data_IF_892119952079
#
_entry.id   IF_892119952079
#
_cell.length_a   1.000
_cell.length_b   1.000
_cell.length_c   1.000
_cell.angle_alpha   90.00
_cell.angle_beta   90.00
_cell.angle_gamma   90.00
#
_symmetry.space_group_name_H-M   'P 1'
#
loop_
_entity.id
_entity.type
_entity.pdbx_description
1 polymer ?
#
# COMPACT_ATOMS: atom_id res chain seq x y z
N UNK A 1 -33.80 -15.04 -62.82
CA UNK A 1 -33.66 -15.93 -61.10
C UNK A 1 -34.63 -14.94 -60.69
N UNK A 2 -36.14 -15.26 -60.45
CA UNK A 2 -37.46 -14.89 -59.97
C UNK A 2 -37.60 -15.44 -58.45
N UNK A 3 -37.40 -14.83 -57.43
CA UNK A 3 -38.79 -15.08 -56.35
C UNK A 3 -38.10 -14.52 -55.22
N UNK A 4 -39.04 -13.29 -54.90
CA UNK A 4 -39.39 -12.47 -54.06
C UNK A 4 -40.44 -13.01 -53.23
N UNK A 5 -41.19 -12.59 -51.77
CA UNK A 5 -41.74 -12.76 -51.06
C UNK A 5 -41.18 -13.17 -49.24
N UNK A 6 -41.10 -11.99 -48.34
CA UNK A 6 -42.52 -11.37 -47.88
C UNK A 6 -43.13 -11.78 -46.40
N UNK A 7 -42.41 -11.58 -44.94
CA UNK A 7 -43.02 -11.89 -43.92
C UNK A 7 -44.18 -12.89 -43.03
N UNK A 8 -43.90 -13.30 -41.98
CA UNK A 8 -45.01 -13.85 -41.34
C UNK A 8 -44.80 -13.50 -39.72
N UNK A 9 -45.32 -12.63 -39.11
CA UNK A 9 -45.50 -12.44 -37.64
C UNK A 9 -46.10 -13.53 -36.75
N UNK A 10 -45.77 -13.86 -35.52
CA UNK A 10 -46.03 -14.50 -34.67
C UNK A 10 -45.94 -14.01 -33.45
N UNK A 11 -47.29 -13.57 -32.61
CA UNK A 11 -47.19 -13.10 -30.80
C UNK A 11 -47.43 -14.43 -30.07
N UNK A 12 -47.24 -14.46 -29.11
CA UNK A 12 -47.93 -15.08 -27.53
C UNK A 12 -47.87 -14.96 -26.78
N UNK A 13 -48.50 -14.29 -25.97
CA UNK A 13 -48.21 -14.01 -24.63
C UNK A 13 -48.58 -15.21 -23.49
N UNK A 14 -47.95 -14.94 -22.24
CA UNK A 14 -48.31 -16.12 -21.10
C UNK A 14 -47.18 -15.37 -19.88
N UNK A 15 -48.12 -15.53 -19.12
CA UNK A 15 -48.01 -14.91 -17.73
C UNK A 15 -47.49 -15.76 -16.51
N UNK A 16 -46.86 -15.34 -15.03
CA UNK A 16 -46.21 -15.83 -14.14
C UNK A 16 -45.23 -16.43 -14.27
N UNK A 17 -44.63 -16.63 -13.33
CA UNK A 17 -43.95 -16.77 -11.79
C UNK A 17 -42.79 -15.91 -11.22
N UNK A 18 -43.48 -15.26 -10.25
CA UNK A 18 -42.46 -14.73 -8.45
C UNK A 18 -41.30 -15.38 -8.04
N UNK A 19 -40.54 -15.17 -8.08
CA UNK A 19 -39.34 -16.01 -7.43
C UNK A 19 -38.01 -14.81 -7.08
N UNK A 20 -38.12 -13.70 -6.17
CA UNK A 20 -36.82 -13.05 -5.50
C UNK A 20 -35.72 -13.56 -5.37
N UNK A 21 -34.60 -13.11 -5.92
CA UNK A 21 -33.36 -13.18 -5.46
C UNK A 21 -32.43 -11.72 -5.29
N UNK A 22 -32.23 -11.02 -4.60
CA UNK A 22 -31.49 -10.13 -3.96
C UNK A 22 -31.36 -9.82 -2.64
N UNK A 23 -30.30 -9.68 -2.11
CA UNK A 23 -28.51 -9.33 -2.80
C UNK A 23 -27.56 -10.22 -1.79
N UNK A 24 -26.59 -11.29 -2.26
CA UNK A 24 -25.82 -11.76 -1.45
C UNK A 24 -24.90 -11.01 -1.78
N UNK A 25 -24.80 -9.58 -0.60
CA UNK A 25 -23.35 -9.00 0.05
C UNK A 25 -22.08 -10.14 -0.21
N UNK A 26 -21.48 -10.05 -0.70
CA UNK A 26 -20.13 -10.65 -0.49
C UNK A 26 -19.30 -10.06 0.42
N UNK A 27 -19.38 -9.99 1.52
CA UNK A 27 -18.73 -9.37 2.61
C UNK A 27 -17.84 -9.69 2.55
N UNK A 28 -16.74 -8.31 1.53
CA UNK A 28 -15.45 -8.13 1.42
C UNK A 28 -14.72 -7.57 2.78
N UNK A 29 -14.26 -9.04 3.12
CA UNK A 29 -13.36 -8.40 4.47
C UNK A 29 -12.75 -7.69 4.22
N UNK A 30 -12.58 -6.26 5.19
CA UNK A 30 -11.90 -4.83 5.09
C UNK A 30 -10.87 -5.31 5.94
N UNK A 31 -9.63 -5.86 5.12
CA UNK A 31 -8.33 -6.33 5.83
C UNK A 31 -8.02 -4.48 5.31
N UNK A 32 -8.13 -3.98 6.38
CA UNK A 32 -7.83 -2.38 6.69
C UNK A 32 -6.27 -2.25 6.77
N UNK A 33 -5.76 -2.74 5.88
CA UNK A 33 -3.97 -2.38 5.89
C UNK A 33 -3.87 -0.93 5.87
N UNK A 34 -2.92 -0.65 7.12
CA UNK A 34 -2.13 0.18 7.46
C UNK A 34 -1.33 0.88 6.45
N UNK A 35 -2.00 0.76 5.09
CA UNK A 35 -1.39 1.90 4.01
C UNK A 35 -2.33 2.85 3.54
N UNK A 36 -1.54 3.71 2.56
CA UNK A 36 -1.97 5.04 2.06
C UNK A 36 -3.33 4.44 1.27
N UNK A 37 -4.68 5.25 1.62
CA UNK A 37 -5.53 4.68 0.35
C UNK A 37 -5.17 4.91 -0.36
N UNK A 38 -5.78 4.46 -1.58
CA UNK A 38 -5.85 4.87 -3.22
C UNK A 38 -5.90 6.37 -3.15
N UNK A 39 -5.24 6.98 -4.60
CA UNK A 39 -5.96 8.37 -4.77
C UNK A 39 -6.98 7.96 -5.81
N UNK A 40 -7.42 7.13 -6.45
CA UNK A 40 -8.39 7.15 -7.43
C UNK A 40 -8.94 5.68 -7.69
N UNK A 41 -9.44 5.80 -8.91
CA UNK A 41 -9.90 4.70 -9.66
C UNK A 41 -9.60 4.87 -11.03
N UNK A 42 -9.30 3.98 -12.03
CA UNK A 42 -9.52 3.86 -13.45
C UNK A 42 -10.77 3.85 -14.01
N UNK A 43 -10.48 4.22 -15.65
CA UNK A 43 -11.98 3.99 -16.40
C UNK A 43 -12.69 2.26 -15.85
N UNK A 44 -11.89 1.71 -15.67
CA UNK A 44 -12.03 0.33 -15.68
C UNK A 44 -12.85 -0.07 -13.74
N UNK A 45 -12.76 1.13 -13.01
CA UNK A 45 -12.88 0.76 -11.60
C UNK A 45 -12.04 0.25 -10.96
N UNK A 46 -10.76 0.19 -11.25
CA UNK A 46 -9.71 -0.40 -10.61
C UNK A 46 -9.27 0.50 -9.54
N UNK A 47 -8.18 0.55 -8.46
CA UNK A 47 -7.49 1.24 -7.67
C UNK A 47 -6.50 1.75 -8.22
N UNK A 48 -6.11 3.10 -7.75
CA UNK A 48 -4.23 3.19 -8.04
C UNK A 48 -3.87 4.43 -7.27
N UNK A 49 -2.33 4.39 -7.37
CA UNK A 49 -1.76 4.96 -6.29
C UNK A 49 -1.30 6.06 -7.24
N UNK A 50 -0.93 7.47 -7.13
CA UNK A 50 -0.13 8.53 -8.03
C UNK A 50 1.82 8.29 -7.49
N UNK A 51 2.22 7.97 -8.77
CA UNK A 51 3.57 8.03 -8.10
C UNK A 51 4.38 9.59 -8.66
N UNK A 52 4.04 10.45 -9.50
CA UNK A 52 3.83 11.70 -9.78
C UNK A 52 2.67 11.66 -10.94
N UNK A 53 2.94 13.03 -10.81
CA UNK A 53 1.66 13.61 -12.37
C UNK A 53 1.10 12.73 -13.40
N UNK A 54 2.17 12.19 -13.94
CA UNK A 54 1.52 11.07 -14.96
C UNK A 54 2.27 9.56 -14.80
N UNK A 55 2.68 9.76 -13.69
CA UNK A 55 2.65 7.89 -13.34
C UNK A 55 2.01 7.73 -12.16
N UNK A 56 1.49 5.84 -12.29
CA UNK A 56 0.63 5.85 -11.40
C UNK A 56 1.10 3.91 -11.68
N UNK A 57 0.74 3.69 -10.25
CA UNK A 57 0.73 1.92 -9.51
C UNK A 57 -0.79 1.60 -9.69
N UNK A 58 -1.25 0.57 -10.48
CA UNK A 58 -2.52 0.49 -9.82
C UNK A 58 -2.77 -0.85 -10.06
N UNK A 59 -3.70 -1.79 -9.23
CA UNK A 59 -4.46 -3.31 -9.33
C UNK A 59 -5.38 -3.47 -10.25
N UNK A 60 -5.16 -4.15 -11.05
CA UNK A 60 -5.72 -4.79 -12.52
C UNK A 60 -6.19 -6.12 -12.36
N UNK A 61 -7.15 -6.18 -13.22
CA UNK A 61 -7.39 -7.95 -13.55
C UNK A 61 -7.67 -8.33 -14.58
N UNK A 62 -7.27 -9.20 -15.38
CA UNK A 62 -7.07 -9.40 -16.55
C UNK A 62 -7.05 -11.39 -16.66
N UNK A 63 -8.31 -11.87 -17.15
CA UNK A 63 -8.56 -13.28 -17.25
C UNK A 63 -8.54 -13.85 -15.80
N UNK A 64 -9.13 -13.18 -14.86
CA UNK A 64 -9.07 -13.78 -13.63
C UNK A 64 -7.97 -13.70 -12.76
N UNK A 65 -6.62 -13.30 -13.34
CA UNK A 65 -5.20 -12.65 -12.67
C UNK A 65 -5.42 -11.29 -12.46
N UNK A 66 -4.87 -11.07 -11.69
CA UNK A 66 -4.32 -10.10 -10.74
C UNK A 66 -3.02 -9.31 -11.31
N UNK A 67 -3.26 -8.03 -11.72
CA UNK A 67 -1.89 -7.35 -11.74
C UNK A 67 -1.30 -6.34 -11.27
N UNK A 68 -0.04 -5.73 -10.97
CA UNK A 68 0.20 -5.10 -10.22
C UNK A 68 0.98 -3.91 -11.63
N UNK A 69 0.07 -2.93 -11.89
CA UNK A 69 0.80 -1.91 -13.09
C UNK A 69 1.61 -0.90 -12.36
N UNK A 70 2.49 -0.54 -12.78
CA UNK A 70 3.37 0.85 -12.81
C UNK A 70 3.84 1.43 -14.03
N UNK A 71 2.94 2.22 -14.40
CA UNK A 71 2.64 3.00 -16.33
C UNK A 71 2.96 4.03 -15.92
N UNK A 72 3.73 5.14 -16.86
CA UNK A 72 3.23 6.27 -17.36
C UNK A 72 1.86 6.50 -18.01
N UNK A 73 1.20 7.56 -17.84
CA UNK A 73 -0.02 7.74 -18.91
C UNK A 73 0.60 9.12 -19.41
N UNK A 74 -0.43 9.74 -20.53
CA UNK A 74 -0.94 10.65 -21.06
C UNK A 74 -1.92 10.85 -21.68
N UNK A 75 -2.01 12.42 -21.96
CA UNK A 75 -3.58 13.02 -22.30
C UNK A 75 -3.58 13.42 -23.16
N UNK A 76 -5.14 12.76 -23.68
CA UNK A 76 -5.06 13.13 -24.72
C UNK A 76 -6.30 13.43 -25.23
N UNK A 77 -7.23 14.65 -25.35
CA UNK A 77 -8.35 14.92 -25.67
C UNK A 77 -9.21 15.46 -24.39
N UNK A 78 -8.61 15.45 -23.45
CA UNK A 78 -8.86 15.98 -21.80
C UNK A 78 -9.10 14.54 -21.27
N UNK A 79 -8.78 13.08 -21.55
CA UNK A 79 -8.89 11.67 -21.74
C UNK A 79 -6.71 11.50 -20.81
N UNK A 80 -6.94 10.52 -19.74
CA UNK A 80 -5.50 10.20 -19.25
C UNK A 80 -5.79 8.50 -19.73
N UNK A 81 -4.64 8.28 -20.84
CA UNK A 81 -4.42 7.72 -20.87
C UNK A 81 -3.49 6.84 -20.93
N UNK A 82 -3.77 5.26 -20.39
CA UNK A 82 -2.05 4.20 -20.33
C UNK A 82 -0.91 4.71 -21.73
N UNK A 83 0.07 4.70 -21.17
CA UNK A 83 1.23 5.50 -22.16
C UNK A 83 2.37 4.02 -22.73
N UNK A 84 2.73 3.64 -23.60
CA UNK A 84 3.65 2.64 -23.87
C UNK A 84 4.93 2.17 -22.69
N UNK A 85 5.22 3.65 -21.76
CA UNK A 85 5.97 3.46 -20.65
C UNK A 85 5.29 2.46 -19.74
N UNK A 86 6.01 1.72 -19.37
CA UNK A 86 5.36 0.64 -17.84
C UNK A 86 5.42 -0.59 -18.07
N UNK A 87 5.28 -1.35 -16.91
CA UNK A 87 5.45 -2.80 -16.88
C UNK A 87 4.20 -3.06 -15.80
N UNK A 88 3.58 -4.09 -16.25
CA UNK A 88 2.39 -4.93 -15.67
C UNK A 88 3.29 -6.31 -14.94
N UNK A 89 3.52 -6.30 -13.23
CA UNK A 89 4.09 -7.59 -12.96
C UNK A 89 3.07 -8.12 -12.17
N UNK A 90 3.27 -9.41 -12.25
CA UNK A 90 2.21 -10.24 -11.79
C UNK A 90 2.50 -10.60 -10.22
N UNK A 91 1.62 -11.27 -9.60
CA UNK A 91 1.60 -11.07 -8.16
C UNK A 91 2.83 -11.87 -7.89
N UNK A 92 3.48 -13.04 -8.18
CA UNK A 92 4.67 -13.38 -7.50
C UNK A 92 5.93 -12.41 -8.36
N UNK A 93 6.16 -11.84 -9.35
CA UNK A 93 6.87 -10.82 -9.45
C UNK A 93 7.26 -9.60 -8.47
N UNK A 94 5.84 -9.01 -7.89
CA UNK A 94 5.59 -8.10 -6.90
C UNK A 94 5.73 -8.67 -5.79
N UNK A 95 5.84 -9.57 -5.07
CA UNK A 95 6.14 -10.31 -4.18
C UNK A 95 8.07 -10.78 -3.95
N UNK A 96 8.27 -11.05 -5.36
CA UNK A 96 10.03 -10.71 -5.19
C UNK A 96 10.47 -9.41 -4.92
N UNK A 97 9.80 -7.99 -6.15
CA UNK A 97 9.89 -6.94 -5.58
C UNK A 97 9.98 -6.75 -3.89
N UNK A 98 8.84 -6.72 -3.46
CA UNK A 98 8.58 -6.73 -2.16
C UNK A 98 10.24 -7.14 -1.01
N UNK A 99 10.68 -8.29 -1.36
CA UNK A 99 11.73 -9.07 -0.59
C UNK A 99 12.66 -8.03 -0.67
N UNK A 100 12.82 -7.84 -2.17
CA UNK A 100 14.35 -6.83 -2.62
C UNK A 100 14.07 -5.05 -1.91
N UNK A 101 13.00 -5.16 -1.54
CA UNK A 101 12.65 -3.43 -1.05
C UNK A 101 13.97 -2.88 0.24
N UNK A 102 13.97 -4.16 0.76
CA UNK A 102 15.10 -3.50 2.04
C UNK A 102 16.47 -3.40 1.62
N UNK A 103 16.90 -4.18 0.53
CA UNK A 103 18.21 -4.25 0.06
C UNK A 103 18.23 -3.16 -0.91
N UNK A 104 17.36 -2.72 -1.79
CA UNK A 104 16.98 -1.85 -2.25
C UNK A 104 17.53 -0.60 -1.80
N UNK A 105 16.47 0.02 -0.79
CA UNK A 105 16.44 1.15 0.37
C UNK A 105 18.04 1.32 0.29
N UNK A 106 18.71 0.21 0.88
CA UNK A 106 20.38 0.39 1.30
C UNK A 106 20.95 0.39 0.33
N UNK A 107 20.74 0.22 -0.77
CA UNK A 107 21.24 0.03 -1.72
C UNK A 107 21.43 2.17 -2.18
N UNK A 108 20.24 2.55 -2.31
CA UNK A 108 20.45 3.90 -2.21
C UNK A 108 20.00 4.94 -1.35
N UNK A 109 20.53 4.42 0.06
CA UNK A 109 21.17 5.10 0.98
C UNK A 109 21.94 5.18 1.01
N UNK A 110 23.22 4.35 0.22
CA UNK A 110 24.63 3.92 0.19
C UNK A 110 24.79 5.10 -0.90
N UNK A 111 24.14 5.44 -1.85
CA UNK A 111 24.12 6.27 -2.95
C UNK A 111 23.61 7.61 -2.57
N UNK A 112 23.19 8.33 -1.12
CA UNK A 112 23.13 9.46 -0.68
C UNK A 112 21.71 9.56 -0.60
N UNK A 113 20.65 8.72 -1.33
CA UNK A 113 19.29 9.01 -1.45
C UNK A 113 18.84 8.79 -0.13
N UNK A 114 17.73 9.77 0.09
CA UNK A 114 16.95 9.71 1.26
C UNK A 114 15.07 8.94 0.57
N UNK A 115 16.00 7.35 1.84
CA UNK A 115 14.56 6.81 1.55
C UNK A 115 13.82 6.63 3.10
N UNK A 116 12.30 7.07 3.44
CA UNK A 116 11.73 6.59 4.19
C UNK A 116 11.27 5.55 4.64
N UNK A 117 11.83 4.10 5.51
CA UNK A 117 11.33 3.07 5.53
C UNK A 117 9.88 3.18 6.45
N UNK A 118 8.86 2.90 6.28
CA UNK A 118 7.90 2.51 6.96
C UNK A 118 8.06 1.86 8.41
N UNK A 119 9.02 0.86 8.14
CA UNK A 119 9.03 -0.05 9.07
C UNK A 119 10.18 0.17 10.24
N UNK A 120 10.89 1.24 10.24
CA UNK A 120 11.87 1.60 11.12
C UNK A 120 11.25 2.40 12.17
N UNK A 121 9.88 3.42 12.27
CA UNK A 121 9.21 3.73 12.57
C UNK A 121 8.44 2.79 13.88
N UNK A 122 8.18 1.66 13.37
CA UNK A 122 7.72 0.37 14.36
C UNK A 122 8.64 -0.57 15.13
N UNK A 123 10.01 -0.36 15.08
CA UNK A 123 10.94 -0.70 15.73
C UNK A 123 11.43 -0.20 16.59
N UNK A 124 11.94 1.13 16.19
CA UNK A 124 11.99 2.68 17.26
C UNK A 124 11.19 2.51 18.07
N UNK A 125 9.85 2.03 18.39
CA UNK A 125 9.12 2.45 19.13
C UNK A 125 8.77 1.14 20.62
N UNK A 126 9.77 0.11 20.31
CA UNK A 126 10.08 -1.33 20.92
C UNK A 126 11.24 -1.16 21.67
N UNK A 127 12.20 -0.61 21.29
CA UNK A 127 13.72 -0.58 22.43
C UNK A 127 13.29 0.39 23.89
N UNK A 128 13.13 -0.01 25.06
CA UNK A 128 13.18 0.68 26.06
C UNK A 128 14.50 0.76 26.23
N UNK A 129 14.95 2.38 26.00
CA UNK A 129 16.36 2.54 26.62
C UNK A 129 16.08 2.43 28.38
N UNK A 130 17.27 1.06 28.33
CA UNK A 130 18.03 0.96 29.43
C UNK A 130 18.66 1.83 29.41
N UNK A 131 18.37 2.85 30.61
CA UNK A 131 19.68 3.35 31.23
C UNK A 131 20.69 2.61 31.86
N UNK A 132 21.88 3.09 31.49
CA UNK A 132 22.90 2.20 32.37
C UNK A 132 23.26 2.97 33.50
N UNK A 133 23.15 1.53 34.73
CA UNK A 133 23.48 1.62 35.95
C UNK A 133 24.54 1.68 36.18
N UNK A 134 24.78 2.67 37.02
CA UNK A 134 26.28 3.20 37.08
C UNK A 134 26.74 2.25 38.87
N UNK A 135 27.37 1.47 39.34
CA UNK A 135 27.67 0.73 40.64
C UNK A 135 28.92 1.29 40.87
N UNK A 136 29.30 2.01 41.68
CA UNK A 136 30.16 1.88 43.39
C UNK A 136 31.42 1.48 43.23
N UNK A 137 32.20 2.75 43.49
CA UNK A 137 33.28 2.50 44.14
C UNK A 137 33.23 2.98 45.51
N UNK A 138 33.14 2.44 46.68
CA UNK A 138 33.36 2.52 47.73
C UNK A 138 34.50 3.42 48.23
N UNK A 139 35.25 4.40 49.04
CA UNK A 139 35.99 4.71 49.91
C UNK A 139 36.05 4.96 51.18
N UNK A 140 36.85 4.20 51.97
CA UNK A 140 36.58 4.45 53.46
C UNK A 140 36.81 5.03 54.30
N UNK A 141 35.88 5.30 55.43
CA UNK A 141 36.29 5.84 56.52
C UNK A 141 37.45 6.73 56.84
N UNK A 142 37.82 7.84 57.35
CA UNK A 142 38.45 8.20 58.10
C UNK A 142 37.48 9.61 59.68
N UNK A 143 37.04 8.95 60.78
CA UNK A 143 37.06 10.13 61.70
C UNK A 143 38.28 10.95 61.62
N UNK A 144 38.00 12.53 61.90
CA UNK A 144 38.74 12.97 62.84
C UNK A 144 37.76 14.09 63.32
N UNK A 145 37.94 14.20 64.84
CA UNK A 145 36.89 15.07 65.78
C UNK A 145 38.01 15.70 65.91
N UNK A 146 37.24 17.42 65.81
CA UNK A 146 38.13 18.72 66.04
C UNK A 146 36.99 19.36 66.37
N UNK A 147 37.38 19.52 67.60
CA UNK A 147 36.60 20.88 68.29
C UNK A 147 36.95 22.28 68.24
N UNK A 148 36.55 22.92 68.95
CA UNK A 148 36.71 24.62 69.07
C UNK A 148 36.85 25.47 68.05
N UNK A 149 35.44 26.50 67.98
CA UNK A 149 35.37 27.46 69.17
C UNK A 149 36.16 28.70 68.93
N UNK A 150 35.19 29.75 69.11
CA UNK A 150 35.63 31.22 69.18
C UNK A 150 36.51 31.96 68.37
N UNK A 151 36.35 33.31 68.20
CA UNK A 151 35.36 34.55 68.45
C UNK A 151 36.20 35.41 67.17
N UNK A 152 35.80 36.69 66.77
CA UNK A 152 36.02 38.19 66.12
C UNK A 152 36.29 37.80 64.33
#
# INVERSE_FOLDING_TARGET
MVRTMTTKKRAAESDSSDAEIAPKAVKRTKSSGSGPAPDGKDDEGHPYWELSNKRRIGVSQFKKMSFINIREYYDKDGKTLPGKKGISLSVDQYNALIKAIPAINAALRAQGEKVDDPEEEAETALVPVVKPKKERKRSPRANIEATSDEEE
#
